data_IF_739772900189
#
_entry.id   IF_739772900189
#
_cell.length_a   1.000
_cell.length_b   1.000
_cell.length_c   1.000
_cell.angle_alpha   90.00
_cell.angle_beta   90.00
_cell.angle_gamma   90.00
#
_symmetry.space_group_name_H-M   'P 1'
#
loop_
_entity.id
_entity.type
_entity.pdbx_description
1 polymer ?
#
# COMPACT_ATOMS: atom_id res chain seq x y z
N UNK A 1 -14.73 -50.85 -10.44
CA UNK A 1 -15.91 -49.88 -10.44
C UNK A 1 -15.50 -48.48 -10.24
N UNK A 2 -15.18 -47.54 -10.84
CA UNK A 2 -14.92 -46.73 -10.43
C UNK A 2 -15.88 -45.80 -11.38
N UNK A 3 -17.14 -45.16 -10.53
CA UNK A 3 -17.41 -43.84 -11.24
C UNK A 3 -16.93 -42.83 -11.85
N UNK A 4 -16.29 -43.28 -12.60
CA UNK A 4 -15.40 -41.47 -13.22
C UNK A 4 -16.58 -41.57 -13.94
N UNK A 5 -17.36 -40.41 -13.40
CA UNK A 5 -18.04 -39.14 -14.41
C UNK A 5 -17.41 -38.87 -15.81
N UNK A 6 -18.29 -39.23 -16.86
CA UNK A 6 -17.54 -39.45 -17.97
C UNK A 6 -18.02 -37.96 -18.95
N UNK A 7 -18.57 -37.03 -17.93
CA UNK A 7 -18.91 -35.38 -18.06
C UNK A 7 -18.14 -34.77 -17.77
N UNK A 8 -18.30 -33.07 -18.00
CA UNK A 8 -17.96 -32.11 -17.45
C UNK A 8 -18.16 -32.17 -15.76
N UNK A 9 -17.40 -31.95 -14.84
CA UNK A 9 -17.26 -31.53 -13.52
C UNK A 9 -18.82 -30.58 -12.75
N UNK A 10 -19.13 -29.79 -13.67
CA UNK A 10 -20.10 -28.84 -13.59
C UNK A 10 -20.99 -28.61 -14.79
N UNK A 11 -22.46 -28.04 -15.03
CA UNK A 11 -23.07 -27.94 -15.99
C UNK A 11 -22.51 -26.31 -16.01
N UNK A 12 -21.90 -25.74 -17.53
CA UNK A 12 -21.84 -24.35 -17.62
C UNK A 12 -22.90 -23.58 -17.30
N UNK A 13 -23.73 -23.55 -17.08
CA UNK A 13 -24.97 -22.35 -16.25
C UNK A 13 -24.45 -22.31 -14.99
N UNK A 14 -24.00 -22.91 -14.00
CA UNK A 14 -23.81 -22.81 -13.11
C UNK A 14 -22.33 -22.02 -13.12
N UNK A 15 -21.35 -22.44 -13.41
CA UNK A 15 -19.80 -21.68 -13.62
C UNK A 15 -19.85 -20.35 -14.91
N UNK A 16 -20.85 -20.23 -15.74
CA UNK A 16 -20.63 -19.08 -16.07
C UNK A 16 -20.92 -18.20 -15.83
N UNK A 17 -21.98 -18.08 -15.47
CA UNK A 17 -22.41 -16.68 -14.34
C UNK A 17 -21.68 -16.18 -13.47
N UNK A 18 -21.39 -16.63 -12.37
CA UNK A 18 -20.19 -15.80 -11.34
C UNK A 18 -18.67 -15.62 -12.05
N UNK A 19 -17.98 -16.52 -12.58
CA UNK A 19 -17.14 -16.19 -13.55
C UNK A 19 -17.22 -14.76 -14.62
N UNK A 20 -18.76 -14.18 -15.50
CA UNK A 20 -18.75 -13.33 -15.89
C UNK A 20 -19.04 -12.42 -15.35
N UNK A 21 -19.43 -12.30 -14.30
CA UNK A 21 -19.43 -11.27 -13.04
C UNK A 21 -18.22 -11.14 -12.62
N UNK A 22 -16.96 -12.02 -12.35
CA UNK A 22 -15.97 -11.68 -11.99
C UNK A 22 -15.42 -10.68 -12.71
N UNK A 23 -15.29 -11.07 -14.19
CA UNK A 23 -14.45 -10.82 -14.99
C UNK A 23 -15.47 -8.97 -14.94
N UNK A 24 -16.47 -9.11 -14.96
CA UNK A 24 -17.02 -7.37 -14.93
C UNK A 24 -16.88 -6.70 -13.72
N UNK A 25 -16.47 -7.55 -12.55
CA UNK A 25 -15.74 -6.60 -11.27
C UNK A 25 -14.46 -6.47 -11.32
N UNK A 26 -13.62 -7.41 -12.12
CA UNK A 26 -11.98 -7.19 -12.47
C UNK A 26 -11.68 -5.81 -13.68
N UNK A 27 -12.80 -5.97 -14.36
CA UNK A 27 -12.50 -4.99 -15.56
C UNK A 27 -12.93 -3.70 -15.03
N UNK A 28 -14.20 -2.92 -14.09
CA UNK A 28 -14.03 -2.39 -13.13
C UNK A 28 -12.83 -1.23 -12.30
N UNK A 29 -12.45 -2.85 -11.62
CA UNK A 29 -11.18 -2.46 -10.55
C UNK A 29 -10.35 -1.86 -11.54
N UNK A 30 -9.76 -2.29 -13.02
CA UNK A 30 -8.89 -2.08 -13.32
C UNK A 30 -9.25 -0.68 -14.30
N UNK A 31 -10.32 -0.14 -14.35
CA UNK A 31 -10.81 0.92 -14.94
C UNK A 31 -10.42 2.11 -13.64
N UNK A 32 -10.79 2.03 -12.25
CA UNK A 32 -10.84 2.26 -11.34
C UNK A 32 -9.55 2.76 -10.29
N UNK A 33 -8.53 2.02 -11.15
CA UNK A 33 -7.27 1.66 -11.13
C UNK A 33 -6.27 2.92 -11.90
N UNK A 34 -6.99 3.45 -12.95
CA UNK A 34 -6.33 4.22 -13.79
C UNK A 34 -6.86 5.60 -13.32
N UNK A 35 -7.56 5.98 -12.30
CA UNK A 35 -7.83 7.07 -11.89
C UNK A 35 -7.33 7.80 -10.53
N UNK A 36 -6.98 6.09 -10.26
CA UNK A 36 -6.38 6.04 -8.57
C UNK A 36 -4.94 7.01 -8.56
N UNK A 37 -4.59 7.97 -8.21
CA UNK A 37 -3.39 8.32 -7.63
C UNK A 37 -2.68 7.67 -6.90
N UNK A 38 -1.48 6.63 -7.99
CA UNK A 38 -0.95 5.52 -7.31
C UNK A 38 0.51 5.50 -8.47
N UNK A 39 1.88 5.45 -7.31
CA UNK A 39 2.60 5.16 -8.24
C UNK A 39 2.59 4.42 -9.74
N UNK A 40 3.01 5.06 -10.96
CA UNK A 40 3.13 4.47 -12.14
C UNK A 40 3.62 2.52 -11.93
N UNK A 41 4.93 2.75 -11.00
CA UNK A 41 5.08 1.64 -10.89
C UNK A 41 4.15 0.09 -10.15
N UNK A 42 3.42 0.91 -9.42
CA UNK A 42 2.00 0.00 -8.47
C UNK A 42 1.26 -0.53 -9.60
N UNK A 43 0.98 0.78 -10.26
CA UNK A 43 0.00 0.55 -10.84
C UNK A 43 0.28 -0.38 -12.36
N UNK A 44 1.27 -0.72 -12.86
CA UNK A 44 1.63 -1.49 -14.01
C UNK A 44 1.37 -2.74 -13.49
N UNK A 45 2.10 -3.17 -12.05
CA UNK A 45 2.15 -4.51 -11.46
C UNK A 45 0.61 -5.10 -11.14
N UNK A 46 -0.12 -3.90 -10.64
CA UNK A 46 -1.44 -4.51 -10.22
C UNK A 46 -2.61 -4.50 -11.50
N UNK A 47 -2.31 -4.39 -12.64
CA UNK A 47 -3.07 -4.08 -14.23
C UNK A 47 -2.44 -5.36 -14.12
N UNK A 48 -1.30 -6.18 -14.38
CA UNK A 48 -0.74 -7.63 -14.74
C UNK A 48 -1.54 -8.23 -14.20
N UNK A 49 -1.54 -7.87 -13.11
CA UNK A 49 -2.16 -8.86 -11.83
C UNK A 49 -3.81 -9.47 -12.15
N UNK A 50 -4.22 -8.14 -12.03
CA UNK A 50 -5.94 -8.24 -12.79
C UNK A 50 -5.89 -8.79 -13.76
N UNK A 51 -5.20 -8.18 -15.24
CA UNK A 51 -5.55 -8.88 -16.46
C UNK A 51 -5.22 -10.73 -16.23
N UNK A 52 -4.23 -10.57 -15.38
CA UNK A 52 -3.85 -12.18 -15.58
C UNK A 52 -4.69 -13.24 -14.54
N UNK A 53 -5.82 -12.29 -13.81
CA UNK A 53 -6.86 -12.94 -12.84
C UNK A 53 -8.11 -13.18 -13.78
N UNK A 54 -7.97 -11.82 -14.94
CA UNK A 54 -9.14 -11.89 -15.68
C UNK A 54 -8.91 -13.25 -17.32
N UNK A 55 -7.55 -13.38 -17.41
CA UNK A 55 -7.46 -14.96 -18.68
C UNK A 55 -7.78 -15.98 -17.66
N UNK A 56 -7.44 -16.12 -16.37
CA UNK A 56 -7.56 -17.24 -15.84
C UNK A 56 -9.24 -17.83 -15.78
N UNK A 57 -10.49 -16.65 -15.48
CA UNK A 57 -11.79 -16.78 -15.79
C UNK A 57 -11.91 -17.90 -16.84
N UNK A 58 -11.83 -17.61 -18.22
CA UNK A 58 -12.36 -18.54 -19.00
C UNK A 58 -11.58 -20.17 -19.15
N UNK A 59 -10.64 -19.68 -18.65
CA UNK A 59 -9.69 -21.08 -18.40
C UNK A 59 -10.44 -21.93 -17.66
N UNK A 60 -11.04 -21.22 -16.39
CA UNK A 60 -11.69 -22.41 -15.13
C UNK A 60 -13.18 -22.73 -15.67
N UNK A 61 -13.82 -21.71 -16.72
CA UNK A 61 -14.93 -22.19 -17.16
C UNK A 61 -14.64 -23.24 -18.29
N UNK A 62 -13.59 -23.36 -19.07
CA UNK A 62 -13.44 -24.15 -19.88
C UNK A 62 -13.15 -25.23 -18.97
N UNK A 63 -12.42 -25.37 -18.39
CA UNK A 63 -11.38 -26.90 -17.48
C UNK A 63 -13.00 -26.94 -16.49
N UNK A 64 -13.78 -26.33 -16.13
CA UNK A 64 -15.19 -27.52 -15.02
C UNK A 64 -16.41 -27.77 -16.21
N UNK A 65 -16.69 -26.99 -17.65
CA UNK A 65 -17.96 -26.74 -17.97
C UNK A 65 -17.82 -27.81 -19.22
N UNK A 66 -16.46 -27.78 -19.61
CA UNK A 66 -15.88 -28.60 -21.29
C UNK A 66 -15.24 -29.43 -21.00
N UNK A 67 -14.05 -29.31 -20.72
CA UNK A 67 -12.57 -30.32 -20.67
C UNK A 67 -13.21 -31.34 -19.83
N UNK A 68 -13.06 -32.76 -20.95
CA UNK A 68 -13.43 -33.60 -20.11
C UNK A 68 -12.20 -35.06 -19.15
N UNK A 69 -12.21 -35.77 -18.73
CA UNK A 69 -11.50 -36.29 -18.53
C UNK A 69 -11.39 -37.46 -19.40
N UNK A 70 -12.33 -37.40 -20.27
CA UNK A 70 -12.07 -39.03 -21.40
C UNK A 70 -11.07 -38.58 -22.65
N UNK A 71 -10.59 -37.00 -22.40
CA UNK A 71 -9.28 -36.60 -23.17
C UNK A 71 -8.44 -36.67 -22.12
N UNK A 72 -7.76 -37.37 -21.74
CA UNK A 72 -6.24 -36.82 -20.94
C UNK A 72 -5.73 -35.94 -21.54
N UNK A 73 -5.38 -35.92 -22.31
CA UNK A 73 -4.29 -34.81 -22.92
C UNK A 73 -4.70 -33.33 -23.12
N UNK A 74 -6.09 -32.77 -23.24
CA UNK A 74 -6.74 -32.06 -23.37
C UNK A 74 -6.58 -31.18 -21.81
N UNK A 75 -7.28 -32.58 -21.39
CA UNK A 75 -7.22 -31.95 -19.80
C UNK A 75 -6.44 -31.80 -18.80
N UNK A 76 -5.05 -32.63 -19.24
CA UNK A 76 -3.78 -32.12 -18.19
C UNK A 76 -3.37 -30.68 -18.79
N UNK A 77 -3.24 -30.67 -20.34
CA UNK A 77 -2.98 -29.47 -20.77
C UNK A 77 -3.53 -27.88 -19.87
N UNK A 78 -4.83 -27.95 -19.97
CA UNK A 78 -6.01 -27.10 -19.13
C UNK A 78 -5.18 -27.01 -17.26
N UNK A 79 -5.05 -28.04 -16.97
CA UNK A 79 -4.44 -28.25 -15.44
C UNK A 79 -3.47 -27.16 -15.31
N UNK A 80 -2.01 -27.45 -16.34
CA UNK A 80 -0.73 -27.22 -16.86
C UNK A 80 -0.52 -25.70 -16.84
N UNK A 81 -1.74 -25.01 -17.57
CA UNK A 81 -1.79 -24.03 -18.03
C UNK A 81 -2.39 -23.22 -16.93
N UNK A 82 -3.43 -23.91 -15.98
CA UNK A 82 -4.16 -22.85 -14.98
C UNK A 82 -3.19 -22.70 -13.96
N UNK A 83 -1.97 -23.71 -13.75
CA UNK A 83 -1.49 -24.00 -12.46
C UNK A 83 -0.22 -22.93 -13.26
N UNK A 84 0.24 -22.75 -14.25
CA UNK A 84 1.18 -21.51 -15.00
C UNK A 84 0.90 -20.65 -14.56
N UNK A 85 -0.19 -20.21 -14.64
CA UNK A 85 -1.50 -18.88 -14.89
C UNK A 85 -1.54 -18.31 -13.01
N UNK A 86 -2.04 -19.25 -12.28
CA UNK A 86 -1.81 -19.21 -10.98
C UNK A 86 0.23 -19.12 -10.32
N UNK A 87 0.95 -19.85 -10.97
CA UNK A 87 3.03 -19.55 -10.09
C UNK A 87 3.16 -17.85 -10.50
N UNK A 88 2.23 -17.56 -12.66
CA UNK A 88 2.50 -16.50 -12.38
C UNK A 88 2.05 -15.52 -11.49
N UNK A 89 1.05 -15.12 -11.32
CA UNK A 89 -0.14 -14.67 -9.77
C UNK A 89 1.31 -14.79 -8.89
N UNK A 90 1.30 -15.50 -8.38
CA UNK A 90 2.25 -15.49 -7.35
C UNK A 90 3.69 -14.82 -7.51
N UNK A 91 4.37 -15.25 -8.46
CA UNK A 91 5.20 -14.12 -9.00
C UNK A 91 5.41 -12.79 -8.66
N UNK A 92 4.06 -12.68 -9.55
CA UNK A 92 3.78 -11.00 -9.52
C UNK A 92 3.42 -10.35 -8.52
N UNK A 93 2.81 -10.86 -7.28
CA UNK A 93 2.12 -10.78 -6.00
C UNK A 93 3.68 -10.64 -5.01
N UNK A 94 4.64 -11.66 -5.32
CA UNK A 94 5.68 -11.77 -4.56
C UNK A 94 6.85 -9.96 -5.20
N UNK A 95 6.59 -10.44 -6.63
CA UNK A 95 7.44 -8.58 -6.96
C UNK A 95 7.28 -7.37 -6.33
N UNK A 96 5.66 -7.61 -6.30
CA UNK A 96 4.84 -6.03 -5.41
C UNK A 96 5.16 -6.21 -4.19
N UNK A 97 5.12 -7.22 -3.48
CA UNK A 97 5.74 -7.30 -1.93
C UNK A 97 7.56 -6.40 -1.64
N UNK A 98 8.21 -7.05 -3.14
CA UNK A 98 9.62 -6.40 -3.46
C UNK A 98 9.31 -4.88 -3.28
N UNK A 99 8.83 -4.86 -3.90
CA UNK A 99 8.72 -3.37 -4.57
C UNK A 99 8.06 -2.07 -3.68
N UNK A 100 7.09 -2.98 -2.87
CA UNK A 100 6.20 -1.88 -1.81
C UNK A 100 7.92 -1.87 -0.28
N UNK A 101 7.98 -3.44 -0.20
CA UNK A 101 9.47 -2.91 0.92
C UNK A 101 10.22 -2.02 0.20
N UNK A 102 11.14 -1.91 -1.01
CA UNK A 102 12.21 -0.93 -1.05
C UNK A 102 11.44 0.57 -1.22
N UNK A 103 10.13 0.75 -1.49
CA UNK A 103 9.44 1.94 -1.14
C UNK A 103 9.34 2.38 0.22
N UNK A 104 8.82 1.62 1.10
CA UNK A 104 8.38 1.83 2.54
C UNK A 104 10.22 2.07 2.97
N UNK A 105 11.22 1.60 2.50
CA UNK A 105 12.42 1.72 3.42
C UNK A 105 12.90 3.19 2.77
N UNK A 106 13.02 3.29 1.68
CA UNK A 106 13.24 4.67 0.85
C UNK A 106 12.02 6.29 1.97
N UNK A 107 11.09 5.50 1.84
CA UNK A 107 9.97 6.98 2.43
C UNK A 107 10.81 6.81 4.28
N UNK A 108 11.31 5.97 5.17
CA UNK A 108 11.89 5.98 6.20
C UNK A 108 13.17 6.41 6.10
N UNK A 109 13.59 6.21 5.21
CA UNK A 109 15.09 7.15 5.14
C UNK A 109 14.67 8.70 5.12
N UNK A 110 13.69 9.15 4.33
CA UNK A 110 13.79 10.90 3.92
C UNK A 110 12.51 11.11 5.28
N UNK A 111 11.62 10.43 6.02
CA UNK A 111 10.87 10.77 7.04
C UNK A 111 12.24 10.79 7.96
N UNK A 112 13.36 10.07 8.23
CA UNK A 112 14.21 10.36 9.29
C UNK A 112 15.11 11.57 9.10
N UNK A 113 14.92 12.27 8.14
CA UNK A 113 16.11 13.23 7.46
C UNK A 113 15.20 14.52 7.94
N UNK A 114 13.76 14.67 7.43
CA UNK A 114 12.92 15.31 7.40
C UNK A 114 12.79 15.88 9.31
N UNK A 115 12.83 14.93 10.26
CA UNK A 115 12.90 14.66 11.68
C UNK A 115 14.03 15.52 12.21
N UNK A 116 14.80 15.17 11.69
CA UNK A 116 16.51 15.79 12.02
C UNK A 116 16.33 16.95 11.86
N UNK A 117 15.92 17.69 10.48
CA UNK A 117 15.78 18.84 10.01
C UNK A 117 14.63 20.05 10.92
N UNK A 118 13.15 18.99 11.29
CA UNK A 118 12.43 19.81 12.00
C UNK A 118 13.47 19.76 13.60
N UNK A 119 14.12 19.06 14.27
CA UNK A 119 14.70 19.37 15.59
C UNK A 119 15.28 20.35 15.22
N UNK A 120 16.68 20.13 14.29
CA UNK A 120 17.25 21.57 14.45
C UNK A 120 16.87 22.77 14.47
N UNK A 121 15.23 22.73 13.37
CA UNK A 121 15.03 24.19 13.59
C UNK A 121 13.87 24.47 14.65
N UNK A 122 13.34 23.70 14.93
CA UNK A 122 12.53 23.56 16.79
C UNK A 122 14.26 24.12 17.95
N UNK A 123 14.87 23.76 17.97
CA UNK A 123 15.86 24.12 18.24
C UNK A 123 16.77 25.64 18.35
N UNK A 124 16.69 25.66 17.10
CA UNK A 124 17.03 26.82 16.58
C UNK A 124 16.38 28.31 17.13
N UNK A 125 14.43 28.11 17.15
CA UNK A 125 13.58 28.83 17.29
C UNK A 125 13.93 28.65 19.34
N UNK A 126 14.01 27.79 20.30
CA UNK A 126 13.93 28.35 21.38
C UNK A 126 14.97 28.69 21.45
N UNK A 127 16.38 28.93 20.82
CA UNK A 127 17.53 29.68 21.41
C UNK A 127 17.25 30.77 21.28
N UNK A 128 16.46 31.10 19.86
CA UNK A 128 16.32 32.40 19.67
C UNK A 128 15.24 33.10 20.69
N UNK A 129 14.64 32.65 21.46
CA UNK A 129 13.57 32.56 22.18
C UNK A 129 14.13 33.55 23.21
N UNK A 130 14.92 32.23 23.74
CA UNK A 130 15.56 32.57 25.02
C UNK A 130 16.08 33.53 24.81
N UNK A 131 17.13 33.91 23.85
CA UNK A 131 18.12 34.94 23.59
C UNK A 131 17.49 36.54 23.63
N UNK A 132 16.22 36.53 23.12
CA UNK A 132 15.00 37.27 23.16
C UNK A 132 14.68 37.32 24.47
N UNK A 133 14.35 36.95 25.36
CA UNK A 133 13.59 36.41 26.87
C UNK A 133 14.94 37.36 27.70
N UNK A 134 16.55 36.84 27.63
CA UNK A 134 17.56 37.37 28.15
C UNK A 134 17.47 38.85 27.61
N UNK A 135 17.41 39.47 26.77
CA UNK A 135 17.14 40.76 25.92
C UNK A 135 16.60 41.59 26.85
N UNK A 136 15.18 41.11 26.60
CA UNK A 136 14.00 41.74 27.49
C UNK A 136 14.12 42.08 28.87
N UNK A 137 14.66 41.08 29.50
CA UNK A 137 15.05 40.79 30.77
C UNK A 137 15.90 42.14 31.48
N UNK A 138 17.66 42.47 30.74
CA UNK A 138 18.29 43.10 30.68
C UNK A 138 17.39 44.49 30.19
N UNK A 139 17.06 44.65 29.68
CA UNK A 139 16.23 46.10 28.87
C UNK A 139 15.08 46.46 29.70
N UNK A 140 14.47 45.77 31.01
CA UNK A 140 13.59 45.90 32.03
C UNK A 140 14.45 46.85 32.73
N UNK A 141 14.50 48.43 32.89
CA UNK A 141 15.87 49.19 34.10
C UNK A 141 14.99 47.97 35.09
N UNK A 142 15.88 47.99 36.11
CA UNK A 142 16.13 48.01 37.39
C UNK A 142 15.72 49.17 37.59
N UNK A 143 14.08 48.92 38.18
CA UNK A 143 13.26 50.12 39.01
C UNK A 143 13.88 49.44 40.32
N UNK A 144 14.98 50.15 40.94
CA UNK A 144 16.13 50.37 42.00
C UNK A 144 14.64 51.19 42.58
N UNK A 145 13.88 50.32 43.25
CA UNK A 145 12.73 50.91 44.31
C UNK A 145 14.01 50.90 45.65
N UNK A 146 14.17 52.65 45.37
CA UNK A 146 14.72 52.82 46.21
C UNK A 146 14.08 52.21 47.83
N UNK A 147 14.66 51.36 48.37
CA UNK A 147 14.51 51.16 49.84
C UNK A 147 15.36 52.44 50.26
N UNK A 148 14.08 52.73 51.18
CA UNK A 148 14.01 54.30 51.52
C UNK A 148 14.52 54.10 52.93
N UNK A 149 15.76 54.77 53.44
CA UNK A 149 16.51 54.24 54.54
C UNK A 149 15.26 55.41 55.06
N UNK A 150 14.01 54.35 55.63
CA UNK A 150 13.74 55.58 56.66
C UNK A 150 14.75 55.55 58.11
N UNK A 151 15.55 56.73 58.41
CA UNK A 151 16.69 56.80 59.03
C UNK A 151 15.72 57.18 60.22
N UNK A 152 15.74 56.08 61.30
CA UNK A 152 15.16 56.63 62.51
C UNK A 152 15.97 57.49 63.36
N UNK A 153 15.05 59.23 63.84
CA UNK A 153 15.79 59.72 64.48
C UNK A 153 16.16 59.51 66.24
N UNK A 154 17.29 59.07 66.71
CA UNK A 154 17.44 58.81 67.66
C UNK A 154 17.38 59.90 68.80
N UNK A 155 16.37 59.52 70.02
CA UNK A 155 15.91 60.49 70.70
C UNK A 155 17.17 60.10 71.79
#
# INVERSE_FOLDING_TARGET
>A
MTLAATGPALPLWIVAPPCALLMLILAGYVMALREADVPESRRRIRTMGSVTMMLTQPLIVYLFAIATPADARTFMLTWALLLGLLGMLVVLAMLDVVNNVRISTNARHEFRQELKSLEEDVRRAMAERQAQAEADQSAKPKLRLTDGECSEPNE
#
